data_IF_801629111806
#
_entry.id   IF_801629111806
#
_cell.length_a   1.000
_cell.length_b   1.000
_cell.length_c   1.000
_cell.angle_alpha   90.00
_cell.angle_beta   90.00
_cell.angle_gamma   90.00
#
_symmetry.space_group_name_H-M   'P 1'
#
loop_
_entity.id
_entity.type
_entity.pdbx_description
1 polymer ?
#
# COMPACT_ATOMS: atom_id res chain seq x y z
N UNK A 1 11.03 -3.50 12.58
CA UNK A 1 10.65 -2.45 12.06
C UNK A 1 9.78 -2.54 10.66
N UNK A 2 9.77 -3.89 10.12
CA UNK A 2 8.67 -3.91 8.55
C UNK A 2 7.32 -3.98 9.47
N UNK A 3 7.43 -5.08 10.34
CA UNK A 3 5.86 -5.41 10.84
C UNK A 3 5.15 -3.95 11.22
N UNK A 4 5.77 -2.71 12.10
CA UNK A 4 5.68 -1.79 12.15
C UNK A 4 5.21 -1.10 11.09
N UNK A 5 6.11 -0.90 9.95
CA UNK A 5 6.07 -0.01 9.23
C UNK A 5 4.54 -0.43 8.17
N UNK A 6 4.23 -1.46 7.75
CA UNK A 6 3.48 -2.43 7.23
C UNK A 6 2.01 -2.30 7.85
N UNK A 7 1.74 -2.47 9.16
CA UNK A 7 1.03 -2.46 10.12
C UNK A 7 0.52 -0.90 9.82
N UNK A 8 1.40 0.21 10.77
CA UNK A 8 0.86 1.39 10.84
C UNK A 8 0.87 2.02 9.42
N UNK A 9 1.66 2.16 8.64
CA UNK A 9 1.16 2.29 7.00
C UNK A 9 0.07 1.43 6.19
N UNK A 10 -0.17 0.96 6.51
CA UNK A 10 -1.80 -0.03 6.07
C UNK A 10 -2.88 0.51 6.69
N UNK A 11 -2.88 0.45 7.76
CA UNK A 11 -3.97 1.20 8.45
C UNK A 11 -4.26 2.34 8.47
N UNK A 12 -2.96 3.48 8.49
CA UNK A 12 -3.48 4.49 8.28
C UNK A 12 -3.92 5.13 6.55
N UNK A 13 -3.06 4.27 5.91
CA UNK A 13 -3.25 4.35 4.07
C UNK A 13 -4.67 3.90 4.08
N UNK A 14 -5.28 3.29 4.50
CA UNK A 14 -6.39 2.68 4.49
C UNK A 14 -7.44 3.62 5.25
N UNK A 15 -7.39 3.98 6.36
CA UNK A 15 -8.36 4.92 6.55
C UNK A 15 -8.22 5.98 6.15
N UNK A 16 -7.25 6.83 5.56
CA UNK A 16 -7.45 8.33 4.64
C UNK A 16 -8.07 8.05 3.13
N UNK A 17 -7.19 6.98 2.62
CA UNK A 17 -8.27 6.69 1.06
C UNK A 17 -9.74 5.97 1.61
N UNK A 18 -9.96 5.49 2.38
CA UNK A 18 -11.40 5.04 2.89
C UNK A 18 -12.48 6.66 3.02
N UNK A 19 -11.74 7.35 4.12
CA UNK A 19 -12.20 8.95 3.84
C UNK A 19 -12.32 9.44 2.68
N UNK A 20 -11.53 10.05 1.80
CA UNK A 20 -11.32 10.50 0.74
C UNK A 20 -12.05 9.60 -0.25
N UNK A 21 -12.22 9.02 -0.60
CA UNK A 21 -12.88 7.49 -1.35
C UNK A 21 -14.54 7.75 -1.28
N UNK A 22 -15.04 8.09 0.23
CA UNK A 22 -16.73 8.03 1.18
C UNK A 22 -16.75 9.60 0.47
N UNK A 23 -15.78 10.70 0.87
CA UNK A 23 -16.17 12.18 -0.27
C UNK A 23 -16.31 12.21 -1.47
N UNK A 24 -15.52 11.52 -2.02
CA UNK A 24 -15.26 11.14 -3.85
C UNK A 24 -16.57 10.63 -4.59
N UNK A 25 -17.05 9.70 -3.64
CA UNK A 25 -17.91 8.89 -4.61
C UNK A 25 -19.54 9.33 -4.25
N UNK A 26 -20.20 10.25 -3.18
CA UNK A 26 -21.58 10.70 -3.27
C UNK A 26 -21.67 11.34 -3.64
N UNK A 27 -22.75 12.57 -3.30
CA UNK A 27 -23.18 13.76 -3.92
C UNK A 27 -22.21 14.40 -4.24
N UNK A 28 -22.31 14.98 -5.75
CA UNK A 28 -21.48 15.92 -6.51
C UNK A 28 -21.24 17.45 -5.56
N UNK A 29 -20.03 17.37 -5.49
CA UNK A 29 -19.59 19.21 -5.02
C UNK A 29 -19.05 19.92 -5.60
N UNK A 30 -19.09 21.30 -5.46
CA UNK A 30 -18.06 22.46 -6.52
C UNK A 30 -16.72 21.31 -6.54
N UNK A 31 -16.06 21.50 -7.76
CA UNK A 31 -14.67 21.03 -7.72
C UNK A 31 -14.29 19.73 -7.64
N UNK A 32 -15.22 18.71 -7.63
CA UNK A 32 -15.22 17.58 -7.36
C UNK A 32 -14.43 16.82 -8.88
N UNK A 33 -14.52 16.78 -9.76
CA UNK A 33 -14.22 16.69 -10.81
C UNK A 33 -13.08 17.35 -10.96
N UNK A 34 -12.63 18.14 -10.78
CA UNK A 34 -11.54 19.29 -10.92
C UNK A 34 -10.50 18.24 -10.20
N UNK A 35 -10.29 18.06 -8.67
CA UNK A 35 -9.76 17.25 -7.88
C UNK A 35 -9.71 15.45 -8.23
N UNK A 36 -10.57 15.00 -9.06
CA UNK A 36 -10.09 13.85 -9.74
C UNK A 36 -9.22 14.09 -10.54
N UNK A 37 -9.48 14.98 -11.40
CA UNK A 37 -8.66 15.24 -12.85
C UNK A 37 -6.95 15.14 -11.94
N UNK A 38 -7.12 16.57 -11.10
CA UNK A 38 -5.84 16.42 -10.48
C UNK A 38 -4.96 15.26 -10.10
N UNK A 39 -5.72 14.80 -9.60
CA UNK A 39 -5.42 13.63 -8.38
C UNK A 39 -5.26 12.40 -9.62
N UNK A 40 -5.57 12.12 -10.80
CA UNK A 40 -4.91 11.41 -12.16
C UNK A 40 -3.92 11.85 -12.32
N UNK A 41 -3.51 13.54 -12.88
CA UNK A 41 -2.33 14.00 -13.38
C UNK A 41 -1.16 13.33 -12.49
N UNK A 42 -1.35 13.36 -11.00
CA UNK A 42 -0.50 13.02 -10.24
C UNK A 42 0.30 11.43 -10.29
N UNK A 43 -0.60 10.67 -11.33
CA UNK A 43 -0.52 9.52 -11.50
C UNK A 43 0.28 9.25 -12.38
N UNK A 44 0.06 10.53 -13.22
CA UNK A 44 0.95 10.25 -14.67
C UNK A 44 2.30 11.19 -14.43
N UNK A 45 1.92 12.42 -14.08
CA UNK A 45 3.09 12.93 -13.83
C UNK A 45 4.16 13.38 -12.50
N UNK A 46 5.08 12.73 -12.40
CA UNK A 46 5.79 12.30 -11.03
C UNK A 46 6.81 14.06 -11.23
N UNK A 47 7.18 14.60 -9.70
CA UNK A 47 8.20 15.58 -10.50
C UNK A 47 9.54 14.75 -10.15
N UNK A 48 9.37 13.84 -10.43
CA UNK A 48 11.41 13.22 -10.40
C UNK A 48 11.78 12.46 -9.11
N UNK A 49 12.55 11.71 -9.26
CA UNK A 49 13.33 11.47 -7.37
C UNK A 49 14.44 12.45 -6.89
N UNK A 50 14.73 13.51 -7.31
CA UNK A 50 15.50 14.31 -7.44
C UNK A 50 14.54 15.22 -6.56
N UNK A 51 13.90 16.36 -6.71
CA UNK A 51 13.00 17.05 -5.89
C UNK A 51 12.17 16.12 -5.04
N UNK A 52 11.40 15.13 -5.26
CA UNK A 52 11.15 14.36 -4.01
C UNK A 52 11.55 14.37 -2.78
N UNK A 53 13.17 13.64 -3.06
CA UNK A 53 14.27 13.80 -2.68
C UNK A 53 14.41 15.07 -1.20
N UNK A 54 14.64 16.04 -2.19
CA UNK A 54 14.80 17.16 -1.49
C UNK A 54 13.79 17.82 -0.76
N UNK A 55 12.37 17.28 -1.44
CA UNK A 55 11.26 17.46 -0.75
C UNK A 55 10.95 17.15 0.88
N UNK A 56 11.21 15.75 1.25
CA UNK A 56 11.24 14.87 1.92
C UNK A 56 12.36 15.18 2.95
N UNK A 57 13.44 15.40 2.77
CA UNK A 57 14.77 15.41 3.42
C UNK A 57 15.02 16.70 4.18
N UNK A 58 14.76 17.63 2.96
CA UNK A 58 15.39 19.43 3.26
C UNK A 58 14.06 20.06 3.81
N UNK A 59 13.09 19.81 3.29
CA UNK A 59 11.94 20.39 3.60
C UNK A 59 11.34 20.23 4.90
N UNK A 60 10.77 18.54 4.23
CA UNK A 60 9.85 17.98 5.69
C UNK A 60 10.62 17.32 6.70
N UNK A 61 12.32 17.46 6.89
CA UNK A 61 13.09 17.04 7.77
C UNK A 61 12.82 15.64 7.91
N UNK A 62 12.23 14.39 6.93
CA UNK A 62 11.85 13.18 7.49
C UNK A 62 12.82 12.66 6.89
N UNK A 63 14.18 12.65 6.68
CA UNK A 63 15.40 11.89 6.66
C UNK A 63 15.59 11.34 8.11
N UNK A 64 15.79 9.80 7.19
CA UNK A 64 16.73 8.90 8.69
C UNK A 64 15.33 8.48 9.33
N UNK A 65 14.13 8.41 9.20
CA UNK A 65 12.78 8.46 10.05
C UNK A 65 11.74 7.91 9.18
N UNK A 66 11.30 6.64 9.71
CA UNK A 66 10.50 5.34 9.33
C UNK A 66 9.11 6.15 8.61
N UNK A 67 8.88 7.01 9.16
CA UNK A 67 7.90 8.82 9.09
C UNK A 67 7.79 8.63 7.20
N UNK A 68 8.59 8.55 6.82
CA UNK A 68 9.22 9.21 5.41
C UNK A 68 8.89 8.21 4.89
N UNK A 69 8.64 6.63 4.96
CA UNK A 69 7.91 5.52 4.08
C UNK A 69 6.63 5.32 3.93
N UNK A 70 5.86 6.34 4.95
CA UNK A 70 4.65 5.90 5.38
C UNK A 70 3.53 7.45 4.89
N UNK A 71 4.03 8.55 5.20
CA UNK A 71 3.58 9.65 5.37
C UNK A 71 3.11 10.13 3.57
N UNK A 72 4.40 10.25 2.79
CA UNK A 72 4.15 10.19 1.22
C UNK A 72 3.04 9.32 0.72
N UNK A 73 3.37 8.12 1.16
CA UNK A 73 2.38 6.91 0.75
C UNK A 73 0.80 6.69 1.05
N UNK A 74 0.70 7.62 2.13
CA UNK A 74 -0.59 7.63 2.80
C UNK A 74 -1.82 7.71 1.85
N UNK A 75 -2.11 7.86 0.62
CA UNK A 75 -2.81 8.04 -0.06
C UNK A 75 -2.41 7.45 -1.48
N UNK A 76 -2.66 6.82 -2.00
CA UNK A 76 -2.81 6.64 -3.64
C UNK A 76 -3.70 6.37 -4.31
N UNK A 77 -3.47 7.31 -5.47
CA UNK A 77 -4.56 7.70 -6.16
C UNK A 77 -5.29 6.35 -7.02
N UNK A 78 -4.59 5.50 -7.56
CA UNK A 78 -5.18 4.75 -7.97
C UNK A 78 -5.87 3.92 -6.90
N UNK A 79 -5.49 3.75 -5.41
CA UNK A 79 -6.20 2.43 -4.19
C UNK A 79 -7.63 3.49 -3.99
N UNK A 80 -7.34 5.10 -4.29
CA UNK A 80 -8.81 5.92 -3.76
C UNK A 80 -9.50 5.78 -4.98
N UNK A 81 -9.19 5.64 -6.41
CA UNK A 81 -10.03 5.46 -7.43
C UNK A 81 -10.74 3.82 -7.43
N UNK A 82 -10.01 2.91 -7.12
CA UNK A 82 -10.70 1.80 -6.81
C UNK A 82 -11.88 1.68 -5.45
N UNK A 83 -11.56 2.36 -4.60
CA UNK A 83 -12.21 2.42 -3.57
C UNK A 83 -13.37 3.28 -3.53
N UNK A 84 -12.96 4.42 -4.35
CA UNK A 84 -14.34 5.11 -5.31
C UNK A 84 -15.21 4.48 -5.39
N UNK A 85 -14.79 3.75 -6.85
CA UNK A 85 -15.98 2.72 -7.79
C UNK A 85 -16.72 1.53 -6.79
N UNK A 86 -15.87 1.39 -5.77
CA UNK A 86 -17.08 0.35 -4.59
C UNK A 86 -17.51 1.07 -3.81
N UNK A 87 -17.54 2.13 -3.46
CA UNK A 87 -18.44 2.90 -2.72
C UNK A 87 -19.69 3.33 -3.36
N UNK A 88 -19.02 3.96 -4.57
CA UNK A 88 -20.06 4.25 -5.37
C UNK A 88 -21.38 3.03 -5.89
N UNK A 89 -20.68 2.20 -5.89
CA UNK A 89 -21.66 0.92 -6.38
C UNK A 89 -23.00 0.59 -5.38
N UNK A 90 -22.87 0.87 -3.96
CA UNK A 90 -23.31 0.76 -3.07
C UNK A 90 -24.93 1.88 -3.02
N UNK A 91 -26.14 1.11 -3.01
CA UNK A 91 -27.56 1.98 -3.05
C UNK A 91 -27.37 3.15 -2.26
N UNK A 92 -27.58 4.55 -2.60
CA UNK A 92 -27.65 5.87 -1.85
C UNK A 92 -28.69 5.57 -1.12
N UNK A 93 -30.10 4.77 -1.34
CA UNK A 93 -30.66 4.64 -0.03
C UNK A 93 -30.63 4.42 1.00
N UNK A 94 -29.86 3.25 1.29
CA UNK A 94 -29.25 3.13 2.50
C UNK A 94 -28.28 3.89 3.63
N UNK A 95 -27.96 5.41 2.85
CA UNK A 95 -27.44 6.57 3.24
C UNK A 95 -28.21 7.53 3.51
N UNK A 96 -29.56 7.59 2.44
CA UNK A 96 -30.70 8.29 2.99
C UNK A 96 -31.37 7.84 4.39
N UNK A 97 -31.73 6.70 4.52
CA UNK A 97 -32.36 6.17 5.58
C UNK A 97 -31.78 6.44 6.58
N UNK A 98 -30.56 6.34 6.43
CA UNK A 98 -29.87 6.36 8.34
C UNK A 98 -29.41 7.59 8.54
N UNK A 99 -29.74 8.99 7.46
CA UNK A 99 -29.42 10.56 7.49
C UNK A 99 -30.80 10.66 8.25
N UNK A 100 -31.72 9.59 7.53
CA UNK A 100 -33.26 10.49 8.37
C UNK A 100 -33.47 10.06 9.53
N UNK A 101 -32.80 8.03 10.15
CA UNK A 101 -32.58 8.63 11.50
C UNK A 101 -31.26 9.25 12.40
N UNK A 102 -31.24 9.77 11.75
CA UNK A 102 -30.23 11.62 12.29
C UNK A 102 -28.93 10.55 12.14
N UNK A 103 -28.29 9.90 11.74
CA UNK A 103 -26.80 8.91 11.54
C UNK A 103 -25.99 10.45 11.16
N UNK A 104 -24.68 10.78 11.75
CA UNK A 104 -23.98 11.31 11.26
C UNK A 104 -22.78 10.43 9.68
N UNK A 105 -22.40 12.05 9.47
CA UNK A 105 -21.81 11.28 8.26
C UNK A 105 -20.23 10.05 8.33
N UNK A 106 -19.94 10.19 9.56
CA UNK A 106 -18.77 9.07 10.02
C UNK A 106 -19.68 8.17 10.59
N UNK A 107 -20.47 8.34 10.82
CA UNK A 107 -21.72 6.98 11.01
C UNK A 107 -21.93 6.49 10.34
N UNK A 108 -22.30 6.87 9.30
CA UNK A 108 -22.36 6.09 8.20
C UNK A 108 -21.31 5.71 7.20
N UNK A 109 -20.42 6.31 7.26
CA UNK A 109 -18.87 5.86 6.74
C UNK A 109 -18.51 4.57 7.80
N UNK A 110 -18.58 4.64 8.89
CA UNK A 110 -18.13 3.18 9.67
C UNK A 110 -19.44 2.05 9.66
N UNK A 111 -20.47 2.24 9.90
CA UNK A 111 -21.31 1.46 10.53
C UNK A 111 -22.37 0.74 9.09
N UNK A 112 -22.07 1.51 8.11
CA UNK A 112 -22.92 0.94 6.69
C UNK A 112 -21.86 0.96 5.81
N UNK A 113 -21.31 2.00 5.03
CA UNK A 113 -20.81 1.88 3.73
C UNK A 113 -19.48 0.93 4.33
N UNK A 114 -18.24 0.93 4.86
CA UNK A 114 -17.06 -0.02 5.08
C UNK A 114 -17.61 -1.47 5.35
N UNK A 115 -18.46 -1.62 6.36
CA UNK A 115 -18.98 -3.05 6.19
C UNK A 115 -19.55 -3.65 5.12
N UNK A 116 -20.05 -3.04 4.33
CA UNK A 116 -21.27 -3.40 2.90
C UNK A 116 -19.48 -3.74 1.63
N UNK A 117 -18.64 -2.53 2.39
CA UNK A 117 -17.36 -2.38 0.95
C UNK A 117 -16.37 -3.43 1.49
N UNK A 118 -16.69 -4.64 2.67
CA UNK A 118 -15.74 -4.97 3.15
C UNK A 118 -14.69 -6.09 2.15
N UNK A 119 -15.58 -6.74 0.93
CA UNK A 119 -14.34 -6.91 -0.13
C UNK A 119 -13.60 -6.28 -0.52
N UNK A 120 -14.21 -4.92 -1.35
CA UNK A 120 -13.59 -3.90 -1.70
C UNK A 120 -12.13 -3.17 -0.65
N UNK A 121 -13.09 -3.21 0.78
CA UNK A 121 -11.58 -2.82 1.46
C UNK A 121 -10.47 -3.72 1.92
N UNK A 122 -10.51 -5.10 1.70
CA UNK A 122 -10.08 -6.16 2.25
C UNK A 122 -8.74 -6.04 0.50
N UNK A 123 -9.27 -5.71 -0.63
CA UNK A 123 -8.14 -5.48 -1.52
C UNK A 123 -7.33 -4.11 -1.29
N UNK A 124 -7.98 -3.31 -1.07
CA UNK A 124 -7.23 -1.94 -0.93
C UNK A 124 -6.12 -2.39 0.54
N UNK A 125 -6.36 -3.00 1.23
CA UNK A 125 -5.71 -3.36 2.27
C UNK A 125 -4.25 -4.45 2.12
N UNK A 126 -4.66 -5.60 1.16
CA UNK A 126 -3.69 -5.61 0.33
C UNK A 126 -2.95 -5.34 0.06
N UNK A 127 -2.91 -4.17 -1.11
CA UNK A 127 -2.18 -3.58 -1.91
C UNK A 127 -1.58 -2.69 -1.13
N UNK A 128 -1.88 -1.97 -0.23
CA UNK A 128 -1.18 -1.12 0.57
C UNK A 128 0.11 -2.05 1.33
N UNK A 129 -0.59 -3.33 2.10
CA UNK A 129 0.28 -4.33 2.90
C UNK A 129 1.66 -4.70 1.90
N UNK A 130 1.40 -5.12 0.77
CA UNK A 130 2.33 -5.78 -0.02
C UNK A 130 2.75 -3.91 -0.14
N UNK A 131 2.83 -3.61 -0.41
CA UNK A 131 3.54 -2.09 -0.91
C UNK A 131 4.22 -1.87 -0.28
N UNK A 132 4.01 -1.39 1.10
CA UNK A 132 4.81 -1.29 1.86
C UNK A 132 5.56 -2.58 2.59
N UNK A 133 5.53 -3.77 2.81
CA UNK A 133 6.47 -5.07 2.63
C UNK A 133 7.44 -5.07 1.67
N UNK A 134 7.40 -4.75 0.52
CA UNK A 134 8.18 -4.29 -0.90
C UNK A 134 8.84 -3.15 -0.69
N UNK A 135 8.87 -2.26 0.58
CA UNK A 135 9.36 -0.73 0.59
C UNK A 135 10.94 -0.80 0.67
N UNK A 136 11.50 -1.64 -0.32
CA UNK A 136 13.18 -1.58 -0.58
C UNK A 136 13.68 0.20 -0.78
N UNK A 137 13.18 0.16 -1.75
CA UNK A 137 14.08 1.98 -2.64
C UNK A 137 13.88 3.14 -1.75
N UNK A 138 12.23 3.25 -1.03
CA UNK A 138 12.42 4.21 -0.72
C UNK A 138 13.36 3.85 0.61
N UNK A 139 13.14 2.92 1.23
CA UNK A 139 13.93 2.91 2.34
C UNK A 139 15.57 2.87 1.98
N UNK A 140 16.16 2.47 1.36
CA UNK A 140 18.01 2.53 0.66
C UNK A 140 18.02 4.51 0.43
N UNK A 141 16.97 5.04 0.14
CA UNK A 141 17.47 6.57 -0.24
C UNK A 141 17.48 7.20 1.07
N UNK A 142 16.10 6.74 1.92
CA UNK A 142 16.41 8.03 2.93
C UNK A 142 16.68 6.97 4.17
N UNK A 143 16.52 6.23 4.01
CA UNK A 143 16.74 5.73 5.61
C UNK A 143 18.92 5.39 5.63
N UNK A 144 19.34 6.39 6.40
CA UNK A 144 21.02 5.90 7.13
C UNK A 144 21.43 5.28 7.81
N UNK A 145 20.79 5.12 8.80
CA UNK A 145 20.34 4.19 9.95
C UNK A 145 19.78 2.60 9.92
N UNK A 146 20.90 1.74 10.05
CA UNK A 146 20.75 0.06 9.46
C UNK A 146 19.48 -0.19 10.61
N UNK A 147 19.56 -0.21 11.72
CA UNK A 147 18.38 -0.36 12.69
C UNK A 147 17.15 0.08 12.24
N UNK A 148 17.05 1.12 11.66
CA UNK A 148 15.69 1.19 10.91
C UNK A 148 15.33 0.63 10.16
N UNK A 149 16.37 -0.15 9.30
CA UNK A 149 16.28 -0.67 8.15
C UNK A 149 14.43 -1.60 8.12
N UNK A 150 14.09 -1.77 6.89
CA UNK A 150 12.91 -2.74 6.68
C UNK A 150 14.06 -4.11 6.47
N UNK A 151 13.07 -5.30 6.30
CA UNK A 151 13.45 -6.42 5.92
C UNK A 151 14.06 -6.68 4.72
N UNK A 152 13.31 -6.04 3.64
CA UNK A 152 13.52 -6.06 1.65
C UNK A 152 15.05 -5.56 1.60
N UNK A 153 15.44 -4.11 2.99
CA UNK A 153 16.45 -3.64 2.39
C UNK A 153 17.61 -4.46 2.68
N UNK A 154 17.59 -5.32 3.90
CA UNK A 154 18.50 -6.50 4.61
C UNK A 154 18.48 -7.48 3.69
N UNK A 155 17.53 -8.08 2.97
CA UNK A 155 17.73 -9.22 2.31
C UNK A 155 18.49 -8.56 1.20
N UNK A 156 18.44 -7.58 0.01
CA UNK A 156 18.80 -7.07 -0.74
C UNK A 156 20.40 -7.02 -0.37
N UNK A 157 20.68 -6.40 1.01
CA UNK A 157 22.08 -6.23 0.75
C UNK A 157 22.88 -7.29 0.94
N UNK A 158 22.34 -8.41 1.43
CA UNK A 158 23.04 -10.15 1.30
C UNK A 158 22.69 -10.53 0.03
N UNK A 159 21.62 -10.43 -0.85
CA UNK A 159 22.19 -10.64 -2.67
C UNK A 159 23.20 -9.76 -2.76
N UNK A 160 23.30 -8.84 -2.79
CA UNK A 160 24.42 -8.35 -3.67
C UNK A 160 25.72 -8.63 -3.09
N UNK A 161 25.83 -8.45 -1.43
CA UNK A 161 26.97 -9.52 -1.03
C UNK A 161 27.35 -10.47 -1.47
N UNK A 162 26.38 -11.54 -1.91
CA UNK A 162 26.80 -12.77 -2.69
C UNK A 162 26.89 -12.45 -4.05
N UNK A 163 26.17 -12.01 -4.53
CA UNK A 163 26.74 -12.03 -5.71
C UNK A 163 28.10 -11.47 -6.54
N UNK A 164 28.69 -10.45 -5.36
CA UNK A 164 29.74 -9.60 -5.56
C UNK A 164 30.87 -10.99 -4.88
N UNK A 165 30.78 -11.50 -3.95
CA UNK A 165 31.61 -12.52 -3.68
C UNK A 165 31.97 -13.76 -4.46
N UNK A 166 30.84 -14.27 -5.47
CA UNK A 166 30.90 -15.06 -6.03
C UNK A 166 31.81 -14.60 -7.41
N UNK A 167 31.77 -13.36 -7.85
CA UNK A 167 32.33 -12.58 -8.78
C UNK A 167 34.03 -12.92 -8.46
N UNK A 168 34.55 -12.71 -7.60
CA UNK A 168 35.47 -12.44 -6.91
C UNK A 168 36.33 -13.89 -6.23
N UNK A 169 35.30 -15.18 -6.12
CA UNK A 169 36.26 -16.12 -5.67
C UNK A 169 36.33 -17.26 -6.55
N UNK A 170 36.38 -16.81 -8.09
CA UNK A 170 36.46 -17.85 -8.46
C UNK A 170 36.32 -19.17 -8.62
N UNK A 171 35.19 -20.26 -8.93
CA UNK A 171 35.35 -21.64 -9.29
C UNK A 171 35.38 -22.87 -8.26
N UNK A 172 35.73 -22.06 -6.78
CA UNK A 172 35.41 -22.97 -5.76
C UNK A 172 34.07 -23.42 -5.87
N UNK A 173 33.92 -24.68 -6.01
CA UNK A 173 32.48 -25.16 -6.08
C UNK A 173 31.49 -25.43 -4.27
N UNK A 174 32.44 -25.13 -3.42
CA UNK A 174 32.00 -25.11 -2.02
C UNK A 174 31.43 -23.65 -1.78
N UNK A 175 32.07 -22.61 -2.55
CA UNK A 175 31.56 -21.06 -2.44
C UNK A 175 30.11 -21.05 -3.28
N UNK A 176 30.28 -21.27 -4.26
CA UNK A 176 29.21 -21.55 -5.57
C UNK A 176 27.83 -21.70 -4.78
N UNK A 177 27.72 -23.28 -4.32
CA UNK A 177 26.53 -23.99 -3.32
C UNK A 177 25.61 -23.06 -2.39
N UNK A 178 27.36 -22.63 -1.13
CA UNK A 178 27.04 -21.48 -0.26
C UNK A 178 25.79 -20.33 -0.66
N UNK A 179 26.27 -19.71 -1.93
CA UNK A 179 25.85 -18.18 -2.64
C UNK A 179 24.34 -18.86 -3.17
N UNK A 180 24.58 -19.79 -3.93
CA UNK A 180 22.92 -20.26 -4.06
C UNK A 180 21.94 -20.52 -3.02
N UNK A 181 22.60 -21.60 -1.86
CA UNK A 181 21.82 -21.46 -0.75
C UNK A 181 21.21 -20.57 -0.01
N UNK A 182 22.08 -19.11 0.38
CA UNK A 182 22.13 -18.29 0.59
C UNK A 182 20.56 -17.36 -0.27
N UNK A 183 20.80 -17.26 -1.79
CA UNK A 183 19.61 -16.88 -2.71
C UNK A 183 18.32 -17.59 -2.12
N UNK A 184 18.29 -18.64 -2.32
CA UNK A 184 17.07 -19.20 -2.18
C UNK A 184 16.65 -19.19 -0.53
N UNK A 185 17.10 -19.09 -0.07
CA UNK A 185 16.61 -18.56 1.82
C UNK A 185 16.04 -17.78 1.72
N UNK A 186 16.75 -16.73 1.08
CA UNK A 186 16.03 -14.92 0.84
C UNK A 186 15.13 -14.50 0.43
N UNK A 187 15.15 -15.87 -0.82
CA UNK A 187 13.68 -15.36 -1.38
C UNK A 187 12.65 -15.99 -0.57
N UNK A 188 12.56 -17.19 0.02
CA UNK A 188 11.97 -17.76 0.94
C UNK A 188 11.52 -16.71 2.13
N UNK A 189 12.22 -16.23 2.60
CA UNK A 189 12.11 -15.40 3.55
C UNK A 189 11.11 -13.91 3.49
N UNK A 190 11.58 -13.45 1.86
CA UNK A 190 10.88 -12.65 1.35
C UNK A 190 9.19 -12.69 1.15
N UNK A 191 9.26 -14.40 0.42
CA UNK A 191 7.94 -14.42 -0.15
C UNK A 191 6.69 -14.96 0.90
N UNK A 192 7.26 -15.63 1.35
CA UNK A 192 6.67 -17.04 2.55
C UNK A 192 5.44 -15.81 3.43
N UNK A 193 6.00 -14.58 4.12
CA UNK A 193 4.49 -13.88 4.78
C UNK A 193 3.78 -13.52 3.90
N UNK A 194 4.11 -13.20 2.50
CA UNK A 194 2.95 -12.97 2.00
C UNK A 194 2.17 -13.81 0.81
N UNK A 195 2.44 -14.97 1.08
CA UNK A 195 2.15 -16.71 1.03
C UNK A 195 0.93 -16.57 1.70
N UNK A 196 1.43 -16.44 2.90
CA UNK A 196 0.93 -16.56 4.25
C UNK A 196 -0.68 -15.95 4.76
N UNK A 197 -0.57 -14.83 4.30
CA UNK A 197 -1.63 -13.91 4.14
C UNK A 197 -2.77 -13.79 2.94
N UNK A 198 -2.19 -14.57 1.92
CA UNK A 198 -3.32 -14.94 0.55
C UNK A 198 -4.50 -15.32 0.60
N UNK A 199 -4.50 -17.06 1.38
CA UNK A 199 -5.46 -17.31 1.39
C UNK A 199 -6.57 -16.75 2.40
N UNK A 200 -6.21 -15.77 3.14
CA UNK A 200 -6.94 -15.50 4.25
C UNK A 200 -8.13 -14.25 3.76
N UNK A 201 -7.36 -13.51 2.40
CA UNK A 201 -7.53 -12.23 1.70
C UNK A 201 -8.38 -12.89 0.29
N UNK A 202 -8.18 -14.49 -0.02
CA UNK A 202 -8.72 -15.01 -1.23
C UNK A 202 -9.99 -14.93 -1.15
N UNK A 203 -11.22 -15.04 0.19
CA UNK A 203 -11.78 -15.37 0.62
C UNK A 203 -13.12 -14.22 0.16
N UNK A 204 -12.54 -13.08 0.31
CA UNK A 204 -12.88 -11.66 -0.55
C UNK A 204 -12.75 -11.36 -1.98
N UNK A 205 -11.92 -12.05 -2.58
CA UNK A 205 -12.06 -11.77 -3.70
C UNK A 205 -13.14 -12.79 -4.09
N UNK A 206 -12.68 -13.43 -4.28
CA UNK A 206 -14.24 -14.75 -4.70
C UNK A 206 -15.56 -13.80 -4.66
N UNK A 207 -16.02 -13.55 -3.23
CA UNK A 207 -17.38 -12.51 -3.28
C UNK A 207 -17.49 -11.44 -3.69
N UNK A 208 -16.18 -10.40 -4.23
CA UNK A 208 -16.53 -9.41 -4.54
C UNK A 208 -16.50 -9.22 -6.51
N UNK A 209 -15.83 -10.32 -6.70
CA UNK A 209 -15.93 -10.79 -7.96
C UNK A 209 -17.20 -10.87 -8.42
N UNK A 210 -18.21 -11.76 -7.91
CA UNK A 210 -19.59 -12.77 -8.05
C UNK A 210 -20.55 -11.26 -7.90
N UNK A 211 -20.02 -10.16 -6.99
CA UNK A 211 -21.71 -9.56 -7.19
C UNK A 211 -21.21 -8.06 -8.23
N UNK A 212 -19.96 -7.94 -8.52
CA UNK A 212 -19.86 -7.41 -10.19
C UNK A 212 -20.65 -8.09 -11.53
N UNK A 213 -20.69 -9.23 -11.22
CA UNK A 213 -21.08 -10.72 -12.83
C UNK A 213 -22.48 -10.56 -12.70
N UNK A 214 -23.62 -10.20 -11.62
CA UNK A 214 -24.69 -10.42 -11.71
C UNK A 214 -25.51 -9.32 -12.34
N UNK A 215 -25.03 -8.50 -12.46
CA UNK A 215 -25.79 -7.00 -13.31
C UNK A 215 -25.61 -7.00 -14.54
N UNK A 216 -25.96 -8.55 -15.26
CA UNK A 216 -26.01 -8.40 -16.80
C UNK A 216 -27.62 -9.03 -17.36
#
# INVERSE_FOLDING_TARGET
>A
NTILIVVVGTLSSTIMTAIGAYVMSRKPFPFQKAMMLMMIFTMYFSGGMIPDYILRNNWLHLGNNRLVLILPALVSTYNLIVMRTGFAAIPDSLEESARIDGASEFTILMRIIIPVALPCMAVIILFYAVSYWNSWFEASIYLTDRKKYPLQVILREILIVNSTTEMQVGESGNAQAIGESIKYATIMVATVPILLIYPFLQKYFVKGIMVGAVKG
#
